data_IF_635520238881
#
_entry.id   IF_635520238881
#
_cell.length_a   1.000
_cell.length_b   1.000
_cell.length_c   1.000
_cell.angle_alpha   90.00
_cell.angle_beta   90.00
_cell.angle_gamma   90.00
#
_symmetry.space_group_name_H-M   'P 1'
#
loop_
_entity.id
_entity.type
_entity.pdbx_description
1 polymer ?
#
# COMPACT_ATOMS: atom_id res chain seq x y z
N UNK A 1 -18.18 -16.26 9.70
CA UNK A 1 -17.48 -17.52 10.41
C UNK A 1 -17.12 -17.25 11.95
N UNK A 2 -17.56 -18.27 13.06
CA UNK A 2 -17.61 -18.30 13.98
C UNK A 2 -16.50 -17.35 14.75
N UNK A 3 -16.58 -16.67 15.48
CA UNK A 3 -14.85 -16.18 16.13
C UNK A 3 -13.96 -16.88 16.65
N UNK A 4 -14.11 -18.65 16.78
CA UNK A 4 -13.19 -19.27 16.84
C UNK A 4 -11.81 -19.33 15.51
N UNK A 5 -13.21 -19.40 14.42
CA UNK A 5 -12.49 -19.73 12.51
C UNK A 5 -11.60 -18.53 12.59
N UNK A 6 -12.33 -17.24 13.01
CA UNK A 6 -11.14 -15.95 13.06
C UNK A 6 -10.09 -16.01 13.94
N UNK A 7 -10.15 -16.83 14.57
CA UNK A 7 -9.20 -16.83 15.57
C UNK A 7 -7.67 -17.42 15.48
N UNK A 8 -8.02 -18.51 14.54
CA UNK A 8 -7.60 -19.62 14.01
C UNK A 8 -6.45 -19.20 13.21
N UNK A 9 -7.73 -18.28 12.25
CA UNK A 9 -6.74 -17.62 10.98
C UNK A 9 -5.54 -16.76 11.12
N UNK A 10 -5.79 -16.09 12.50
CA UNK A 10 -4.96 -15.36 12.88
C UNK A 10 -3.73 -15.83 13.37
N UNK A 11 -3.20 -16.85 14.06
CA UNK A 11 -2.65 -17.58 14.60
C UNK A 11 -1.82 -18.70 14.14
N UNK A 12 -2.18 -18.69 12.79
CA UNK A 12 -2.15 -20.06 12.41
C UNK A 12 -1.43 -20.20 10.60
N UNK A 13 -1.79 -18.76 10.22
CA UNK A 13 -1.57 -18.45 8.91
C UNK A 13 -0.21 -18.20 8.19
N UNK A 14 0.26 -19.03 7.39
CA UNK A 14 1.40 -18.56 6.25
C UNK A 14 0.65 -17.95 5.77
N UNK A 15 1.37 -16.47 5.73
CA UNK A 15 1.51 -15.62 4.88
C UNK A 15 1.72 -16.03 3.52
N UNK A 16 1.63 -16.24 1.90
CA UNK A 16 1.86 -15.79 0.37
C UNK A 16 3.20 -14.82 0.80
N UNK A 17 2.93 -13.96 1.36
CA UNK A 17 3.73 -12.12 1.56
C UNK A 17 5.42 -12.99 2.09
N UNK A 18 6.07 -13.28 1.32
CA UNK A 18 7.40 -13.94 1.87
C UNK A 18 8.17 -13.52 3.35
N UNK A 19 8.00 -12.00 3.26
CA UNK A 19 9.00 -11.58 4.59
C UNK A 19 8.46 -9.91 4.41
N UNK A 20 8.44 -9.63 5.59
CA UNK A 20 8.05 -7.92 5.76
C UNK A 20 9.48 -7.58 5.97
N UNK A 21 10.04 -6.76 4.88
CA UNK A 21 11.56 -5.67 4.14
C UNK A 21 11.57 -4.48 5.30
N UNK A 22 10.53 -3.74 5.40
CA UNK A 22 10.64 -2.60 6.27
C UNK A 22 9.74 -2.35 6.38
N UNK A 23 9.17 -1.78 7.60
CA UNK A 23 8.10 -0.77 8.34
C UNK A 23 9.01 0.35 8.59
N UNK A 24 7.84 1.47 8.29
CA UNK A 24 8.27 2.98 8.52
C UNK A 24 6.96 2.90 8.67
N UNK A 25 6.95 3.59 10.42
CA UNK A 25 5.46 3.76 11.16
C UNK A 25 5.77 5.30 11.81
N UNK A 26 4.88 5.71 11.84
CA UNK A 26 4.39 6.93 12.93
C UNK A 26 3.29 6.81 13.55
N UNK A 27 2.96 7.57 14.22
CA UNK A 27 1.55 7.81 15.64
C UNK A 27 -0.02 7.37 14.68
N UNK A 28 0.20 7.75 13.58
CA UNK A 28 -0.95 7.67 12.84
C UNK A 28 -0.77 7.17 11.44
N UNK A 29 0.41 6.45 11.33
CA UNK A 29 -0.03 5.55 9.63
C UNK A 29 1.25 4.59 10.06
N UNK A 30 1.41 3.56 9.38
CA UNK A 30 2.67 2.04 9.23
C UNK A 30 2.32 2.10 7.18
N UNK A 31 3.34 2.07 7.20
CA UNK A 31 4.01 1.49 5.29
C UNK A 31 4.55 0.59 5.75
N UNK A 32 4.18 -0.59 4.81
CA UNK A 32 4.89 -1.48 5.38
C UNK A 32 5.03 -2.22 3.94
N UNK A 33 6.75 -2.72 3.44
CA UNK A 33 6.99 -2.99 2.41
C UNK A 33 7.19 -4.57 2.33
N UNK A 34 6.83 -5.22 1.38
CA UNK A 34 7.03 -6.99 1.65
C UNK A 34 7.28 -7.24 0.45
N UNK A 35 8.49 -8.50 0.52
CA UNK A 35 8.76 -9.13 -0.92
C UNK A 35 8.19 -10.06 -0.72
N UNK A 36 7.69 -10.88 -1.55
CA UNK A 36 7.00 -11.74 -2.34
C UNK A 36 7.60 -13.39 -2.95
N UNK A 37 7.65 -14.29 -2.92
CA UNK A 37 8.16 -15.22 -2.94
C UNK A 37 8.48 -15.50 -4.15
N UNK A 38 8.95 -14.51 -5.24
CA UNK A 38 9.40 -14.23 -6.62
C UNK A 38 10.10 -13.29 -6.25
N UNK A 39 10.41 -12.65 -5.21
CA UNK A 39 11.46 -11.24 -4.93
C UNK A 39 10.96 -9.98 -5.25
N UNK A 40 9.62 -10.26 -6.07
CA UNK A 40 8.89 -8.94 -6.24
C UNK A 40 8.41 -8.41 -5.05
N UNK A 41 8.25 -7.05 -4.52
CA UNK A 41 7.96 -6.37 -3.72
C UNK A 41 6.41 -4.95 -3.69
N UNK A 42 6.05 -4.93 -2.64
CA UNK A 42 4.75 -4.64 -2.97
C UNK A 42 4.37 -3.60 -1.23
N UNK A 43 4.12 -2.67 -1.45
CA UNK A 43 3.75 -1.77 -0.39
C UNK A 43 2.39 -1.92 0.04
N UNK A 44 2.19 -1.70 1.53
CA UNK A 44 0.21 -1.59 2.01
C UNK A 44 0.46 -0.28 3.20
N UNK A 45 -0.13 0.01 3.03
CA UNK A 45 -0.37 1.54 3.93
C UNK A 45 -1.13 1.28 5.13
N UNK A 46 -1.23 0.99 6.31
CA UNK A 46 -2.27 1.13 7.32
C UNK A 46 -2.45 2.91 7.46
N UNK A 47 -3.55 3.32 7.99
CA UNK A 47 -4.16 4.57 8.31
C UNK A 47 -5.03 4.28 10.05
N UNK A 48 -4.63 4.51 10.76
CA UNK A 48 -4.62 4.77 12.03
C UNK A 48 -5.02 6.28 12.46
N UNK A 49 -6.75 6.00 12.57
CA UNK A 49 -7.37 7.41 13.27
C UNK A 49 -7.39 7.77 15.10
N UNK A 50 -7.21 8.47 15.80
CA UNK A 50 -7.46 8.49 16.84
C UNK A 50 -8.69 8.30 17.51
N UNK A 51 -9.68 8.32 16.81
CA UNK A 51 -11.13 7.49 17.29
C UNK A 51 -11.14 6.21 16.99
N UNK A 52 -10.26 4.99 16.50
CA UNK A 52 -10.20 3.79 16.71
C UNK A 52 -10.76 3.34 15.05
N UNK A 53 -10.38 4.24 14.17
CA UNK A 53 -10.62 3.85 13.02
C UNK A 53 -10.24 3.89 12.51
N UNK A 54 -9.57 2.43 11.60
CA UNK A 54 -8.45 1.90 10.84
C UNK A 54 -8.86 1.57 9.51
N UNK A 55 -7.87 1.90 8.76
CA UNK A 55 -8.33 1.98 6.98
C UNK A 55 -6.62 1.51 6.73
N UNK A 56 -6.69 0.65 5.66
CA UNK A 56 -5.30 -0.06 5.20
C UNK A 56 -5.68 -0.06 3.34
N UNK A 57 -4.59 1.17 2.83
CA UNK A 57 -4.54 1.12 1.53
C UNK A 57 -3.95 -0.11 0.90
N UNK A 58 -4.15 -1.58 0.46
CA UNK A 58 -3.59 -2.47 -0.22
C UNK A 58 -3.28 -1.73 -2.01
N UNK A 59 -2.36 -3.10 -2.30
CA UNK A 59 -2.15 -3.41 -3.51
C UNK A 59 -2.59 -4.22 -4.31
N UNK A 60 -2.87 -4.09 -5.68
CA UNK A 60 -3.16 -5.08 -6.62
C UNK A 60 -1.95 -5.78 -7.32
N UNK A 61 -1.44 -5.09 -7.64
CA UNK A 61 -0.03 -5.55 -8.57
C UNK A 61 1.39 -4.84 -8.30
N UNK A 62 2.32 -5.69 -8.51
CA UNK A 62 3.67 -5.61 -8.46
C UNK A 62 4.51 -4.64 -9.81
N UNK A 63 4.44 -3.14 -9.14
CA UNK A 63 4.40 -2.17 -10.09
C UNK A 63 2.99 -1.59 -11.11
N UNK A 64 2.97 -1.00 -11.87
CA UNK A 64 1.51 -0.71 -12.61
C UNK A 64 2.12 -0.67 -14.29
N UNK A 65 1.24 -1.09 -15.51
CA UNK A 65 1.95 -0.96 -16.65
C UNK A 65 1.34 0.03 -17.40
N UNK A 66 0.33 1.14 -16.76
CA UNK A 66 0.03 2.47 -17.22
C UNK A 66 0.42 3.86 -17.71
N UNK A 67 1.61 3.66 -17.14
CA UNK A 67 2.24 4.89 -16.97
C UNK A 67 1.90 6.20 -16.56
N UNK A 68 1.41 6.39 -15.77
CA UNK A 68 0.59 7.48 -15.52
C UNK A 68 1.54 7.99 -14.67
N UNK A 69 1.97 9.69 -15.34
CA UNK A 69 3.58 10.25 -15.25
C UNK A 69 3.57 10.96 -13.55
N UNK A 70 2.59 11.45 -12.82
CA UNK A 70 2.63 12.02 -11.38
C UNK A 70 2.68 10.54 -10.79
N UNK A 71 3.25 9.63 -11.21
CA UNK A 71 2.82 8.11 -10.07
C UNK A 71 4.26 7.49 -10.06
N UNK A 72 4.59 6.86 -8.93
CA UNK A 72 5.99 6.56 -8.71
C UNK A 72 6.05 5.28 -9.38
N UNK A 73 4.45 4.46 -8.97
CA UNK A 73 4.87 3.26 -9.01
C UNK A 73 4.48 3.04 -10.98
N UNK A 74 3.99 4.09 -11.33
CA UNK A 74 3.80 4.02 -12.70
C UNK A 74 4.80 3.98 -13.39
N UNK A 75 5.99 4.47 -13.39
CA UNK A 75 7.30 4.53 -13.39
C UNK A 75 8.34 3.57 -13.46
N UNK A 76 7.86 1.99 -12.77
CA UNK A 76 8.35 1.25 -12.46
C UNK A 76 8.27 0.40 -13.52
N UNK A 77 7.09 0.49 -14.44
CA UNK A 77 6.44 -0.64 -15.22
C UNK A 77 5.77 -1.88 -14.64
N UNK A 78 5.33 -2.63 -15.20
CA UNK A 78 4.11 -3.95 -14.56
C UNK A 78 5.75 -4.88 -14.49
N UNK A 79 5.25 -5.63 -13.08
CA UNK A 79 6.12 -6.57 -13.05
C UNK A 79 4.88 -8.15 -13.21
N UNK A 80 4.37 -7.68 -12.54
CA UNK A 80 3.21 -8.75 -12.46
C UNK A 80 2.44 -8.84 -11.58
N UNK A 81 0.70 -9.27 -11.71
CA UNK A 81 -0.71 -9.37 -10.95
C UNK A 81 -0.24 -10.10 -9.50
N UNK A 82 -0.65 -9.78 -8.26
CA UNK A 82 -0.84 -9.98 -7.31
C UNK A 82 -1.65 -11.47 -7.59
N UNK A 83 -1.51 -12.51 -6.44
CA UNK A 83 -2.70 -13.67 -6.57
C UNK A 83 -3.58 -13.22 -5.21
N UNK A 84 -4.58 -13.77 -4.97
CA UNK A 84 -5.74 -13.60 -4.39
C UNK A 84 -5.32 -13.61 -2.82
N UNK A 85 -3.99 -14.88 -2.65
CA UNK A 85 -4.19 -14.41 -1.42
C UNK A 85 -2.60 -13.52 -1.02
N UNK A 86 -1.75 -12.97 -2.27
CA UNK A 86 -1.38 -11.93 -1.89
C UNK A 86 -1.65 -10.83 -1.59
N UNK A 87 -2.90 -10.80 -2.24
CA UNK A 87 -3.87 -9.44 -1.81
C UNK A 87 -4.73 -9.19 -0.55
N UNK A 88 -5.20 -10.73 -0.04
CA UNK A 88 -5.49 -10.69 1.16
C UNK A 88 -4.71 -10.66 2.19
N UNK A 89 -3.42 -11.44 2.23
CA UNK A 89 -2.47 -11.09 3.27
C UNK A 89 -1.88 -10.15 3.80
N UNK A 90 -1.89 -8.90 2.78
CA UNK A 90 -1.96 -7.73 3.41
C UNK A 90 -2.83 -7.09 4.24
N UNK A 91 -4.03 -7.46 4.05
CA UNK A 91 -5.05 -7.08 5.33
C UNK A 91 -4.56 -8.12 6.33
N UNK A 92 -4.75 -9.36 6.21
CA UNK A 92 -4.00 -10.61 7.11
C UNK A 92 -3.24 -10.20 8.35
N UNK A 93 -1.89 -9.64 7.72
CA UNK A 93 -0.51 -9.27 8.56
C UNK A 93 -1.17 -8.32 9.66
N UNK A 94 -1.42 -7.22 9.39
CA UNK A 94 -2.23 -6.09 10.10
C UNK A 94 -3.90 -6.53 11.24
N UNK A 95 -4.22 -7.87 10.69
CA UNK A 95 -5.24 -8.81 11.82
C UNK A 95 -3.76 -9.01 12.95
N UNK A 96 -2.90 -10.01 12.38
CA UNK A 96 -2.03 -10.43 13.04
C UNK A 96 -1.22 -9.53 13.75
N UNK A 97 -0.83 -8.84 13.57
CA UNK A 97 -0.82 -7.32 15.12
C UNK A 97 -2.15 -6.67 15.30
N UNK A 98 -3.15 -7.19 15.75
CA UNK A 98 -3.93 -6.95 16.36
C UNK A 98 -4.71 -6.01 15.79
N UNK A 99 -4.59 -5.36 14.87
CA UNK A 99 -5.91 -4.22 14.15
C UNK A 99 -7.13 -4.69 13.80
N UNK A 100 -7.81 -4.17 14.12
CA UNK A 100 -9.65 -3.90 13.28
C UNK A 100 -9.37 -3.61 12.05
N UNK A 101 -9.77 -4.02 11.37
CA UNK A 101 -9.83 -3.67 9.80
C UNK A 101 -11.43 -2.87 9.51
N UNK A 102 -11.50 -1.24 9.81
CA UNK A 102 -12.72 -0.64 9.68
C UNK A 102 -13.26 -0.61 7.98
N UNK A 103 -12.13 -0.50 7.20
CA UNK A 103 -12.13 -0.30 5.32
C UNK A 103 -10.65 -0.51 5.20
N UNK A 104 -10.90 -0.87 3.93
CA UNK A 104 -10.06 -1.17 2.98
C UNK A 104 -10.46 -0.62 1.59
N UNK A 105 -8.40 0.26 1.22
CA UNK A 105 -8.65 0.91 -0.04
C UNK A 105 -8.08 0.02 -1.22
N UNK A 106 -8.50 0.27 -2.64
CA UNK A 106 -7.49 -0.75 -3.12
C UNK A 106 -6.53 0.62 -4.06
N UNK A 107 -5.85 1.40 -3.85
CA UNK A 107 -5.31 3.02 -4.25
C UNK A 107 -3.53 2.01 -3.94
N UNK A 108 -3.08 0.98 -3.70
CA UNK A 108 -1.76 1.33 -3.51
C UNK A 108 -0.89 0.84 -4.44
N UNK A 109 -0.22 -0.13 -4.89
CA UNK A 109 0.63 -0.28 -6.12
C UNK A 109 -0.37 -1.00 -7.26
N UNK A 110 -0.46 -0.52 -8.40
CA UNK A 110 -1.42 -1.18 -9.71
C UNK A 110 -2.64 -0.44 -10.21
N UNK A 111 -3.18 -1.00 -11.12
CA UNK A 111 -4.48 -0.88 -11.21
C UNK A 111 -5.68 -1.69 -11.04
N UNK A 112 -5.85 -1.98 -10.13
CA UNK A 112 -7.09 -3.08 -9.49
C UNK A 112 -7.61 -3.84 -10.40
N UNK A 113 -8.71 -2.96 -11.75
CA UNK A 113 -9.26 -3.26 -12.96
C UNK A 113 -8.69 -4.27 -13.76
N UNK A 114 -7.28 -4.18 -13.86
CA UNK A 114 -6.27 -5.05 -14.10
C UNK A 114 -5.67 -6.39 -13.82
N UNK A 115 -5.55 -6.53 -12.91
CA UNK A 115 -5.55 -7.74 -11.95
C UNK A 115 -6.97 -8.58 -11.95
N UNK A 116 -7.42 -9.60 -12.51
CA UNK A 116 -8.40 -10.32 -12.55
C UNK A 116 -8.81 -11.02 -11.15
N UNK A 117 -7.64 -11.33 -10.66
CA UNK A 117 -7.63 -11.89 -9.19
C UNK A 117 -8.22 -10.51 -7.84
N UNK A 118 -8.31 -9.09 -8.58
CA UNK A 118 -9.26 -8.65 -7.45
C UNK A 118 -10.30 -8.95 -7.34
N UNK A 119 -11.32 -9.47 -8.30
CA UNK A 119 -12.56 -9.82 -8.10
C UNK A 119 -12.81 -10.97 -6.81
N UNK A 120 -12.05 -11.93 -6.91
CA UNK A 120 -11.35 -13.10 -6.26
C UNK A 120 -11.38 -12.51 -4.74
N UNK A 121 -9.97 -11.84 -4.61
CA UNK A 121 -10.09 -11.19 -3.42
C UNK A 121 -11.24 -9.99 -2.77
N UNK A 122 -11.70 -9.52 -3.60
CA UNK A 122 -13.34 -9.39 -3.20
C UNK A 122 -14.12 -10.20 -2.70
N UNK A 123 -14.28 -11.41 -3.22
CA UNK A 123 -14.93 -12.28 -3.01
C UNK A 123 -14.65 -12.82 -1.17
N UNK A 124 -13.40 -13.41 -1.15
CA UNK A 124 -12.90 -13.30 0.51
C UNK A 124 -12.70 -12.31 0.91
N UNK A 125 -12.82 -11.04 0.74
CA UNK A 125 -12.66 -10.08 1.79
C UNK A 125 -14.65 -9.94 2.48
N UNK A 126 -15.55 -10.25 1.43
CA UNK A 126 -16.87 -9.91 1.59
C UNK A 126 -17.16 -11.10 2.11
N UNK A 127 -16.86 -12.33 1.86
CA UNK A 127 -17.54 -13.70 2.56
C UNK A 127 -17.28 -13.84 4.00
N UNK A 128 -18.97 -14.44 4.45
CA UNK A 128 -18.91 -14.19 5.76
C UNK A 128 -18.32 -15.08 7.03
N UNK A 129 -17.71 -16.14 6.05
CA UNK A 129 -16.76 -17.24 6.57
C UNK A 129 -15.27 -16.93 6.42
N UNK A 130 -15.04 -16.52 5.49
CA UNK A 130 -13.71 -16.03 5.45
C UNK A 130 -13.52 -14.44 6.32
N UNK A 131 -13.02 -13.14 5.93
CA UNK A 131 -12.81 -12.03 6.23
C UNK A 131 -14.05 -11.30 6.87
N UNK A 132 -15.34 -10.97 6.34
CA UNK A 132 -16.88 -11.09 6.54
C UNK A 132 -16.66 -9.16 6.37
N UNK A 133 -16.03 -8.36 6.05
CA UNK A 133 -16.28 -7.21 5.73
C UNK A 133 -17.34 -6.48 4.85
N UNK A 134 -18.06 -5.46 5.15
CA UNK A 134 -19.04 -5.18 4.55
C UNK A 134 -18.64 -4.79 3.27
N UNK A 135 -19.09 -4.64 1.85
CA UNK A 135 -18.82 -4.00 0.56
C UNK A 135 -18.35 -2.43 0.78
N UNK A 136 -19.32 -2.25 1.70
CA UNK A 136 -18.99 -0.62 2.00
C UNK A 136 -17.93 -0.15 2.78
N UNK A 137 -17.11 -0.52 3.07
CA UNK A 137 -15.99 -0.69 3.61
C UNK A 137 -14.46 -0.51 2.67
N UNK A 138 -15.50 -1.35 1.64
CA UNK A 138 -13.77 -1.39 0.62
C UNK A 138 -14.25 -0.14 -0.62
N UNK A 139 -13.36 0.48 -0.98
CA UNK A 139 -12.93 1.19 -1.93
C UNK A 139 -11.90 1.01 -2.85
N UNK A 140 -12.73 1.05 -4.31
CA UNK A 140 -11.72 0.77 -5.28
C UNK A 140 -11.51 2.06 -6.34
N UNK A 141 -10.08 2.61 -6.68
CA UNK A 141 -9.99 3.29 -7.29
C UNK A 141 -9.76 2.54 -8.42
N UNK A 142 -10.19 3.38 -9.75
CA UNK A 142 -9.22 2.73 -11.18
C UNK A 142 -9.23 4.39 -12.01
N UNK A 143 -8.26 4.09 -12.71
CA UNK A 143 -8.16 4.64 -13.84
C UNK A 143 -8.96 4.75 -15.11
N UNK A 144 -10.06 3.98 -15.14
CA UNK A 144 -11.45 4.09 -15.75
C UNK A 144 -11.44 3.13 -16.80
N UNK A 145 -10.57 1.73 -16.26
CA UNK A 145 -11.28 0.39 -16.85
C UNK A 145 -12.67 -0.01 -17.11
N UNK A 146 -13.35 0.41 -18.13
CA UNK A 146 -14.79 0.50 -18.75
C UNK A 146 -15.32 -1.16 -18.09
N UNK A 147 -14.49 -2.42 -18.59
CA UNK A 147 -14.99 -3.30 -18.34
C UNK A 147 -15.48 -4.01 -16.94
N UNK A 148 -14.28 -3.29 -15.70
CA UNK A 148 -13.74 -3.37 -14.66
C UNK A 148 -15.18 -2.47 -13.66
N UNK A 149 -14.90 -1.81 -13.99
CA UNK A 149 -16.22 -0.54 -13.59
C UNK A 149 -17.71 -1.64 -13.66
N UNK A 150 -18.39 -2.23 -14.98
CA UNK A 150 -18.99 -2.76 -15.32
C UNK A 150 -19.19 -3.91 -14.27
N UNK A 151 -18.37 -5.06 -14.87
CA UNK A 151 -18.18 -5.90 -13.93
C UNK A 151 -18.62 -5.57 -11.94
N UNK A 152 -17.85 -4.85 -11.27
CA UNK A 152 -18.01 -3.97 -10.22
C UNK A 152 -19.26 -4.23 -9.88
N UNK A 153 -19.99 -2.94 -11.09
CA UNK A 153 -21.32 -2.85 -10.72
C UNK A 153 -22.12 -3.89 -10.83
N UNK A 154 -22.30 -5.05 -11.11
CA UNK A 154 -23.07 -6.28 -11.40
C UNK A 154 -22.55 -7.09 -10.32
N UNK A 155 -21.07 -7.27 -10.11
CA UNK A 155 -21.18 -8.24 -8.69
C UNK A 155 -20.86 -7.85 -7.23
N UNK A 156 -20.79 -6.61 -7.42
CA UNK A 156 -20.34 -5.59 -6.34
C UNK A 156 -20.93 -4.58 -5.55
N UNK A 157 -22.21 -4.24 -6.16
CA UNK A 157 -22.72 -2.58 -6.83
C UNK A 157 -22.77 -2.29 -4.76
N UNK A 158 -22.23 -2.49 -4.11
CA UNK A 158 -21.88 -1.51 -2.20
C UNK A 158 -20.69 -1.31 -2.20
N UNK A 159 -19.85 -1.91 -2.94
CA UNK A 159 -18.10 -1.48 -3.03
C UNK A 159 -18.48 0.16 -3.53
N UNK A 160 -17.29 0.69 -2.98
CA UNK A 160 -17.18 2.54 -3.26
C UNK A 160 -16.28 2.35 -4.37
N UNK A 161 -16.87 3.41 -5.48
CA UNK A 161 -16.06 3.33 -6.70
C UNK A 161 -15.14 4.48 -6.74
N UNK A 162 -13.73 5.15 -6.58
CA UNK A 162 -13.08 6.13 -6.85
C UNK A 162 -12.81 6.27 -8.72
N UNK A 163 -12.66 7.07 -9.33
CA UNK A 163 -12.43 7.66 -10.44
C UNK A 163 -11.24 8.51 -10.59
N UNK A 164 -9.94 8.27 -11.08
CA UNK A 164 -8.94 8.62 -11.13
C UNK A 164 -8.93 9.76 -12.72
N UNK A 165 -9.88 10.79 -12.11
CA UNK A 165 -9.72 11.85 -13.77
C UNK A 165 -9.01 12.67 -13.85
N UNK A 166 -8.40 13.59 -12.84
CA UNK A 166 -6.81 14.15 -13.09
C UNK A 166 -6.90 15.17 -14.39
N UNK A 167 -7.91 15.36 -15.01
CA UNK A 167 -8.10 16.71 -16.45
C UNK A 167 -9.21 16.59 -16.65
N UNK A 168 -9.75 17.85 -16.70
CA UNK A 168 -11.04 18.27 -17.45
C UNK A 168 -10.91 18.12 -19.11
N UNK A 169 -10.05 17.41 -19.68
CA UNK A 169 -10.10 17.11 -21.15
C UNK A 169 -9.26 16.17 -21.64
N UNK A 170 -9.88 15.19 -22.85
CA UNK A 170 -9.16 14.36 -22.65
C UNK A 170 -7.56 14.42 -23.80
N UNK A 171 -7.42 15.17 -23.74
CA UNK A 171 -6.04 15.93 -24.98
C UNK A 171 -5.23 16.21 -23.43
N UNK A 172 -5.55 16.78 -22.16
CA UNK A 172 -4.56 16.88 -21.20
C UNK A 172 -4.37 15.55 -20.52
N UNK A 173 -5.77 14.86 -20.47
CA UNK A 173 -5.67 13.44 -19.18
C UNK A 173 -4.65 12.57 -20.54
N UNK A 174 -4.76 12.57 -21.72
CA UNK A 174 -4.06 11.62 -21.65
C UNK A 174 -2.25 12.25 -21.90
N UNK A 175 -1.95 12.98 -21.78
CA UNK A 175 -0.23 13.72 -21.53
C UNK A 175 -0.03 13.07 -19.91
N UNK A 176 -0.87 13.23 -18.95
CA UNK A 176 -0.85 12.84 -18.07
C UNK A 176 -1.16 11.18 -17.95
N UNK A 177 -2.29 10.82 -18.52
CA UNK A 177 -2.41 9.10 -18.14
C UNK A 177 -3.17 8.47 -19.69
N UNK A 178 -1.62 7.44 -20.42
CA UNK A 178 -2.06 7.13 -21.28
C UNK A 178 -3.03 6.31 -21.96
N UNK A 179 -3.56 5.67 -20.63
CA UNK A 179 -4.90 4.93 -20.42
C UNK A 179 -6.42 5.81 -21.58
N UNK A 180 -6.45 7.00 -21.51
CA UNK A 180 -7.34 7.90 -22.12
C UNK A 180 -7.47 7.51 -23.73
N UNK A 181 -6.85 7.35 -24.51
CA UNK A 181 -7.01 6.54 -25.82
C UNK A 181 -7.41 5.29 -25.61
N UNK A 182 -7.16 4.88 -24.67
CA UNK A 182 -8.66 3.35 -24.89
C UNK A 182 -9.88 3.71 -24.17
N UNK A 183 -9.79 4.55 -22.96
CA UNK A 183 -10.88 4.79 -22.54
C UNK A 183 -11.39 6.34 -22.10
N UNK A 184 -11.74 7.27 -23.68
CA UNK A 184 -11.63 8.64 -23.76
C UNK A 184 -12.92 8.82 -22.18
N UNK A 185 -12.68 10.23 -21.15
CA UNK A 185 -13.43 10.68 -20.29
C UNK A 185 -14.97 10.63 -20.55
N UNK A 186 -15.31 10.75 -21.18
CA UNK A 186 -17.23 10.50 -22.25
C UNK A 186 -17.66 9.26 -22.11
N UNK A 187 -16.91 7.93 -22.31
CA UNK A 187 -16.90 7.19 -22.08
C UNK A 187 -16.98 6.05 -20.84
N UNK A 188 -16.31 6.44 -19.98
CA UNK A 188 -15.63 6.34 -18.36
C UNK A 188 -17.14 7.18 -17.61
N UNK A 189 -17.00 8.18 -17.99
CA UNK A 189 -18.49 9.04 -17.48
C UNK A 189 -19.58 8.78 -17.65
N UNK A 190 -20.08 8.33 -18.63
CA UNK A 190 -21.26 7.57 -18.90
C UNK A 190 -21.76 6.26 -18.04
N UNK A 191 -19.90 5.51 -18.38
CA UNK A 191 -20.22 4.21 -17.47
C UNK A 191 -20.43 4.61 -16.04
N UNK A 192 -20.09 5.29 -15.34
CA UNK A 192 -20.69 6.01 -14.37
C UNK A 192 -21.39 6.40 -13.69
N UNK A 193 -22.15 6.76 -14.60
CA UNK A 193 -23.90 7.56 -15.08
C UNK A 193 -24.70 6.16 -14.88
N UNK A 194 -24.51 5.15 -15.71
CA UNK A 194 -24.65 3.65 -15.74
C UNK A 194 -24.44 3.09 -14.10
N UNK A 195 -23.36 2.88 -13.40
CA UNK A 195 -22.96 2.69 -12.46
C UNK A 195 -23.69 2.97 -11.29
N UNK A 196 -24.11 4.44 -11.21
CA UNK A 196 -24.80 5.57 -10.45
C UNK A 196 -26.35 5.11 -10.38
N UNK A 197 -26.41 4.77 -11.74
CA UNK A 197 -28.15 4.59 -11.85
C UNK A 197 -28.56 2.73 -11.50
N UNK A 198 -27.65 2.00 -11.20
CA UNK A 198 -28.03 1.15 -10.94
C UNK A 198 -27.42 0.53 -9.08
N UNK A 199 -26.88 1.19 -8.50
CA UNK A 199 -26.11 1.57 -7.38
C UNK A 199 -27.11 2.27 -6.33
N UNK A 200 -27.42 3.51 -6.94
CA UNK A 200 -27.91 4.61 -6.18
C UNK A 200 -26.78 5.05 -5.46
N UNK A 201 -25.34 4.95 -5.48
CA UNK A 201 -24.12 4.88 -4.64
C UNK A 201 -23.05 6.47 -5.45
N UNK A 202 -23.11 6.91 -4.39
CA UNK A 202 -21.82 8.55 -4.90
C UNK A 202 -20.53 7.75 -5.49
N UNK A 203 -20.42 8.13 -6.35
CA UNK A 203 -18.72 8.11 -6.88
C UNK A 203 -17.87 8.97 -7.00
N UNK A 204 -16.45 8.68 -6.14
CA UNK A 204 -15.84 9.45 -6.01
C UNK A 204 -14.79 9.99 -7.10
N UNK A 205 -14.51 11.28 -7.47
CA UNK A 205 -13.49 11.49 -8.48
C UNK A 205 -11.81 12.16 -8.21
N UNK A 206 -11.45 11.48 -8.24
CA UNK A 206 -9.92 12.26 -7.85
C UNK A 206 -9.18 12.84 -8.84
N UNK A 207 -8.65 14.03 -8.44
CA UNK A 207 -8.11 15.33 -9.17
C UNK A 207 -7.06 16.24 -8.37
N UNK A 208 -6.05 15.20 -9.28
CA UNK A 208 -4.48 15.77 -8.30
C UNK A 208 -4.07 16.93 -9.13
N UNK A 209 -3.84 17.75 -8.04
CA UNK A 209 -3.32 19.46 -8.06
C UNK A 209 -1.68 19.39 -8.46
N UNK A 210 -1.94 19.29 -9.85
CA UNK A 210 -0.28 19.80 -10.52
C UNK A 210 -0.01 21.33 -10.84
N UNK A 211 0.86 22.06 -10.50
CA UNK A 211 1.14 23.53 -10.34
C UNK A 211 1.32 23.72 -12.28
N UNK A 212 0.95 24.62 -12.92
CA UNK A 212 0.69 24.74 -14.27
C UNK A 212 0.83 23.79 -15.24
N UNK A 213 -0.44 22.87 -14.56
CA UNK A 213 -0.49 21.74 -15.88
C UNK A 213 -2.08 21.61 -15.61
N UNK A 214 -2.56 21.29 -14.52
CA UNK A 214 -4.03 20.87 -14.19
C UNK A 214 -4.66 22.12 -13.86
N UNK A 215 -4.10 22.85 -13.10
CA UNK A 215 -4.24 23.23 -11.70
C UNK A 215 -5.45 25.05 -12.11
N UNK A 216 -5.72 25.62 -13.50
CA UNK A 216 -5.56 27.47 -13.81
C UNK A 216 -7.10 27.09 -13.08
N UNK A 217 -7.95 28.23 -13.60
CA UNK A 217 -9.28 28.85 -13.11
C UNK A 217 -9.95 28.36 -14.36
N UNK A 218 -9.56 28.01 -15.94
CA UNK A 218 -9.35 27.68 -16.85
C UNK A 218 -10.06 26.17 -16.83
N UNK A 219 -8.98 25.48 -16.30
CA UNK A 219 -9.30 23.96 -16.12
C UNK A 219 -10.47 23.57 -15.03
N UNK A 220 -10.24 24.74 -14.09
CA UNK A 220 -11.95 24.11 -13.49
C UNK A 220 -13.00 24.74 -13.99
N UNK A 221 -13.23 25.70 -14.65
CA UNK A 221 -14.37 25.68 -15.63
C UNK A 221 -14.60 24.96 -16.53
N UNK A 222 -13.32 23.97 -17.22
CA UNK A 222 -13.55 22.96 -18.39
C UNK A 222 -13.81 21.97 -17.13
N UNK A 223 -13.40 21.51 -15.85
CA UNK A 223 -13.99 20.36 -15.32
C UNK A 223 -15.37 20.24 -15.00
N UNK A 224 -15.59 21.86 -14.34
CA UNK A 224 -17.12 22.23 -14.58
C UNK A 224 -18.12 21.91 -15.44
N UNK A 225 -17.69 22.09 -16.70
CA UNK A 225 -18.57 22.07 -18.43
C UNK A 225 -18.54 20.82 -18.25
N UNK A 226 -17.41 19.80 -18.00
CA UNK A 226 -17.19 18.42 -18.28
C UNK A 226 -18.91 17.91 -17.56
N UNK A 227 -18.69 17.91 -15.72
CA UNK A 227 -19.46 17.31 -15.10
C UNK A 227 -20.88 17.47 -15.67
N UNK A 228 -21.24 18.91 -15.62
CA UNK A 228 -22.55 19.61 -16.14
C UNK A 228 -23.28 18.62 -17.56
N UNK A 229 -22.66 18.05 -18.30
CA UNK A 229 -22.98 17.19 -19.37
C UNK A 229 -23.71 15.70 -18.44
N UNK A 230 -23.09 15.68 -17.34
CA UNK A 230 -23.87 14.30 -16.32
C UNK A 230 -24.65 15.19 -15.29
N UNK A 231 -25.22 16.24 -14.90
CA UNK A 231 -25.85 17.22 -14.31
C UNK A 231 -27.13 16.19 -13.60
N UNK A 232 -27.43 15.18 -14.22
CA UNK A 232 -28.55 14.11 -13.84
C UNK A 232 -27.99 13.53 -12.89
N UNK A 233 -26.83 12.95 -12.55
CA UNK A 233 -25.99 11.98 -11.30
C UNK A 233 -25.22 13.37 -10.76
N UNK A 234 -25.13 14.34 -11.16
CA UNK A 234 -24.53 15.16 -10.49
C UNK A 234 -24.39 14.81 -8.95
N UNK A 235 -25.48 15.25 -8.09
CA UNK A 235 -25.56 14.80 -6.58
C UNK A 235 -24.98 13.65 -6.32
N UNK A 236 -24.55 12.96 -7.16
CA UNK A 236 -23.80 11.44 -6.39
C UNK A 236 -22.45 11.79 -6.79
N UNK A 237 -21.85 12.46 -7.93
CA UNK A 237 -21.05 12.59 -8.06
C UNK A 237 -19.95 13.44 -6.64
N UNK A 238 -19.00 13.54 -6.56
CA UNK A 238 -18.00 13.84 -5.36
C UNK A 238 -16.50 13.99 -6.08
N UNK A 239 -15.62 15.48 -6.00
CA UNK A 239 -14.40 15.51 -6.72
C UNK A 239 -13.65 16.42 -5.44
N UNK A 240 -12.62 14.52 -5.35
CA UNK A 240 -11.50 14.73 -4.40
C UNK A 240 -10.50 15.73 -4.64
N UNK A 241 -10.29 16.92 -4.27
CA UNK A 241 -8.86 17.71 -4.68
C UNK A 241 -7.68 16.85 -3.96
N UNK A 242 -6.67 16.63 -4.42
CA UNK A 242 -5.46 16.08 -4.03
C UNK A 242 -4.22 16.54 -4.12
N UNK A 243 -3.85 17.40 -3.17
CA UNK A 243 -2.66 17.84 -3.20
C UNK A 243 -1.34 17.14 -3.94
N UNK A 244 -0.62 17.34 -4.67
CA UNK A 244 0.71 16.10 -5.07
C UNK A 244 1.47 16.08 -4.74
N UNK A 245 1.61 14.96 -3.90
CA UNK A 245 3.26 14.45 -3.15
C UNK A 245 4.09 14.49 -4.37
N UNK A 246 5.35 15.16 -4.45
CA UNK A 246 6.59 15.27 -5.10
C UNK A 246 6.93 14.02 -5.18
N UNK A 247 7.64 12.77 -5.84
CA UNK A 247 8.35 12.29 -5.15
C UNK A 247 10.00 12.46 -5.94
N UNK A 248 10.89 11.31 -5.93
CA UNK A 248 12.17 11.56 -6.38
C UNK A 248 12.45 11.60 -7.96
N UNK A 249 11.10 10.20 -8.33
CA UNK A 249 11.16 9.92 -9.92
C UNK A 249 10.39 10.32 -11.02
N UNK A 250 9.52 11.74 -10.03
CA UNK A 250 8.35 12.77 -11.07
C UNK A 250 8.84 14.10 -10.39
N UNK A 251 10.24 14.49 -10.62
CA UNK A 251 10.79 15.44 -10.07
C UNK A 251 10.72 16.74 -10.95
N UNK A 252 9.75 16.41 -12.34
CA UNK A 252 9.53 17.87 -13.15
C UNK A 252 8.13 18.01 -13.08
N UNK A 253 7.46 17.47 -12.07
CA UNK A 253 6.17 17.82 -11.52
C UNK A 253 6.05 18.37 -9.80
N UNK A 254 5.16 19.22 -10.05
CA UNK A 254 5.31 20.61 -8.64
C UNK A 254 3.82 20.77 -8.26
N UNK A 255 3.43 20.49 -7.22
CA UNK A 255 2.54 20.60 -6.49
C UNK A 255 1.80 22.50 -6.25
N UNK A 256 0.60 22.10 -6.78
CA UNK A 256 -0.19 23.41 -6.57
C UNK A 256 0.12 24.03 -5.01
N UNK A 257 0.25 25.28 -5.05
CA UNK A 257 0.36 26.06 -4.00
C UNK A 257 -1.21 25.74 -3.18
N UNK A 258 -1.20 25.79 -2.03
CA UNK A 258 -2.79 25.47 -1.26
C UNK A 258 -4.18 26.89 -1.60
N UNK A 259 -2.87 28.21 -1.82
CA UNK A 259 -4.14 29.36 -1.99
C UNK A 259 -4.70 28.74 -3.79
N UNK A 260 -3.97 27.72 -4.21
CA UNK A 260 -4.49 27.94 -5.86
C UNK A 260 -5.14 26.88 -5.69
N UNK A 261 -5.02 25.51 -4.95
CA UNK A 261 -6.37 24.58 -4.71
C UNK A 261 -7.44 25.21 -3.80
N UNK A 262 -7.31 26.10 -2.93
CA UNK A 262 -8.86 26.99 -2.81
C UNK A 262 -9.33 27.26 -3.67
N UNK A 263 -8.75 28.06 -4.66
CA UNK A 263 -8.94 28.89 -5.42
C UNK A 263 -10.20 27.93 -6.56
N UNK A 264 -9.22 26.85 -7.27
CA UNK A 264 -9.95 25.93 -7.50
C UNK A 264 -10.99 25.38 -7.21
N UNK A 265 -10.87 25.18 -5.67
CA UNK A 265 -11.75 24.50 -4.80
C UNK A 265 -13.26 25.23 -4.85
N UNK A 266 -13.02 26.74 -4.78
CA UNK A 266 -14.39 27.64 -4.99
C UNK A 266 -14.97 27.49 -6.35
N UNK A 267 -14.16 27.57 -7.20
CA UNK A 267 -14.67 27.53 -8.53
C UNK A 267 -15.69 26.55 -8.98
N UNK A 268 -15.32 25.18 -8.36
CA UNK A 268 -16.17 24.51 -8.59
C UNK A 268 -16.99 24.24 -7.20
N UNK A 269 -16.92 24.72 -6.23
CA UNK A 269 -17.97 24.75 -4.98
C UNK A 269 -19.14 25.37 -5.65
N UNK A 270 -19.09 26.57 -6.24
CA UNK A 270 -19.57 27.72 -6.26
C UNK A 270 -20.40 27.74 -7.71
N UNK A 271 -20.25 26.36 -8.32
CA UNK A 271 -20.76 25.61 -9.55
C UNK A 271 -21.99 25.17 -8.95
N UNK A 272 -21.40 24.24 -7.66
CA UNK A 272 -22.46 23.56 -6.79
C UNK A 272 -22.43 22.69 -6.89
N UNK A 273 -21.25 21.81 -7.29
CA UNK A 273 -20.54 20.44 -7.37
C UNK A 273 -19.67 20.30 -6.18
N UNK A 274 -20.75 18.73 -5.43
CA UNK A 274 -19.80 18.61 -4.18
C UNK A 274 -18.21 18.15 -4.52
N UNK A 275 -17.16 19.03 -3.50
CA UNK A 275 -16.02 19.29 -3.73
C UNK A 275 -15.32 19.16 -2.31
N UNK A 276 -14.14 18.67 -2.09
CA UNK A 276 -13.11 18.62 -0.87
C UNK A 276 -12.12 18.80 -1.41
N UNK A 277 -11.45 19.21 -0.38
CA UNK A 277 -9.48 19.39 -0.76
C UNK A 277 -9.32 18.14 0.06
N UNK A 278 -8.39 17.03 0.34
CA UNK A 278 -7.80 16.18 0.47
C UNK A 278 -6.80 16.45 1.42
N UNK A 279 -7.00 15.63 2.78
CA UNK A 279 -5.98 15.62 4.01
C UNK A 279 -5.15 14.88 3.57
N UNK A 280 -3.24 15.29 3.32
CA UNK A 280 -2.63 14.75 3.34
C UNK A 280 -1.99 13.75 4.24
N UNK A 281 -1.53 12.55 4.47
CA UNK A 281 -1.31 11.63 5.39
C UNK A 281 0.16 10.94 4.82
N UNK A 282 0.99 10.86 5.39
CA UNK A 282 2.57 10.27 5.28
C UNK A 282 3.19 10.68 4.27
N UNK A 283 3.16 12.02 4.01
CA UNK A 283 4.32 12.55 2.88
C UNK A 283 5.55 12.58 3.38
N UNK A 284 5.79 12.72 4.65
CA UNK A 284 6.98 12.34 5.32
C UNK A 284 7.73 11.33 5.25
N UNK A 285 6.94 9.93 5.13
CA UNK A 285 7.80 8.30 4.83
C UNK A 285 7.12 8.08 3.80
N UNK A 286 7.25 8.80 2.51
CA UNK A 286 6.66 8.46 1.57
C UNK A 286 5.51 7.53 1.23
N UNK A 287 4.50 7.88 1.84
CA UNK A 287 3.53 6.81 2.07
C UNK A 287 1.99 7.42 2.21
N UNK A 288 2.00 8.36 1.07
CA UNK A 288 1.51 9.17 0.57
C UNK A 288 1.03 8.58 -1.25
N UNK A 289 -0.63 8.90 -1.05
CA UNK A 289 -1.31 8.76 -2.87
C UNK A 289 0.07 8.91 -3.68
N UNK A 290 0.12 8.35 -4.63
CA UNK A 290 1.47 8.22 -5.98
C UNK A 290 2.83 8.09 -4.92
N UNK A 291 3.46 7.71 -4.35
CA UNK A 291 4.54 7.62 -3.51
C UNK A 291 5.15 6.39 -3.26
N UNK A 292 4.34 5.13 -3.42
CA UNK A 292 4.87 4.23 -3.52
C UNK A 292 5.44 3.37 -4.35
N UNK A 293 6.70 2.69 -3.83
CA UNK A 293 7.55 2.04 -4.93
C UNK A 293 8.79 2.84 -5.14
N UNK A 294 8.99 4.17 -3.98
CA UNK A 294 10.58 4.47 -3.93
C UNK A 294 11.34 3.96 -3.53
N UNK A 295 11.29 2.43 -2.76
CA UNK A 295 11.98 2.06 -1.85
C UNK A 295 12.73 1.15 -3.18
N UNK A 296 12.49 0.85 -4.33
CA UNK A 296 12.66 0.57 -5.28
C UNK A 296 13.96 0.30 -6.49
N UNK A 297 14.30 1.62 -5.82
CA UNK A 297 15.22 2.39 -6.89
C UNK A 297 16.65 2.07 -6.41
N UNK A 298 16.53 2.16 -4.66
CA UNK A 298 17.75 2.66 -3.92
C UNK A 298 18.30 0.91 -4.19
N UNK A 299 17.33 0.05 -4.08
CA UNK A 299 18.19 -1.41 -3.72
C UNK A 299 18.78 -1.67 -5.51
N UNK A 300 18.12 -1.26 -6.35
CA UNK A 300 18.89 -1.52 -8.10
C UNK A 300 19.71 -0.83 -8.54
N UNK A 301 20.26 0.42 -7.30
CA UNK A 301 21.44 1.75 -7.47
C UNK A 301 22.60 0.89 -6.45
N UNK A 302 21.97 0.65 -5.70
CA UNK A 302 23.01 0.07 -4.39
C UNK A 302 23.39 -1.88 -4.87
N UNK A 303 22.62 -2.48 -5.56
CA UNK A 303 23.19 -3.66 -5.67
C UNK A 303 24.11 -3.55 -7.16
N UNK A 304 24.25 -2.74 -7.91
CA UNK A 304 25.06 -2.64 -8.92
C UNK A 304 26.23 -2.22 -7.84
N UNK A 305 26.60 -1.02 -6.76
CA UNK A 305 27.23 -0.81 -5.76
C UNK A 305 27.80 -1.81 -5.16
N UNK A 306 26.89 -2.51 -4.52
CA UNK A 306 27.32 -3.77 -3.76
C UNK A 306 27.61 -5.20 -4.00
N UNK A 307 27.82 -5.39 -5.07
CA UNK A 307 28.13 -6.45 -6.16
C UNK A 307 29.68 -5.96 -5.80
N UNK A 308 30.68 -4.77 -5.73
CA UNK A 308 31.55 -4.93 -5.75
C UNK A 308 32.41 -4.55 -4.36
N UNK A 309 31.17 -4.41 -3.16
CA UNK A 309 31.35 -4.11 -1.94
C UNK A 309 30.68 -5.19 -1.13
N UNK A 310 30.35 -6.51 -1.61
CA UNK A 310 29.92 -7.76 -1.25
C UNK A 310 31.18 -8.50 -0.87
N UNK A 311 32.42 -8.23 -1.16
CA UNK A 311 33.57 -8.85 -0.81
C UNK A 311 33.67 -8.56 0.23
N UNK A 312 33.75 -9.83 1.35
CA UNK A 312 33.58 -10.22 2.85
C UNK A 312 32.72 -9.23 3.60
N UNK A 313 31.79 -9.94 3.97
CA UNK A 313 31.43 -10.21 5.36
C UNK A 313 31.28 -12.17 5.45
N UNK A 314 32.56 -11.60 6.26
CA UNK A 314 32.95 -12.88 6.40
C UNK A 314 31.61 -13.62 7.98
N UNK A 315 30.59 -14.69 7.48
CA UNK A 315 30.46 -15.66 8.83
C UNK A 315 31.04 -16.18 9.42
N UNK A 316 31.19 -16.07 10.81
CA UNK A 316 31.57 -17.34 11.38
C UNK A 316 31.14 -18.08 12.20
N UNK A 317 31.71 -19.77 12.32
CA UNK A 317 30.84 -20.34 12.92
C UNK A 317 31.01 -20.15 14.32
N UNK A 318 30.02 -19.96 15.27
CA UNK A 318 29.67 -20.02 16.67
C UNK A 318 30.16 -21.05 17.11
N UNK A 319 31.31 -21.17 18.09
CA UNK A 319 31.84 -22.40 18.90
C UNK A 319 31.50 -22.66 20.15
N UNK A 320 30.98 -23.77 20.10
CA UNK A 320 30.75 -24.11 21.76
C UNK A 320 31.74 -23.69 22.51
N UNK A 321 31.34 -22.91 23.75
CA UNK A 321 32.55 -22.57 24.64
C UNK A 321 32.84 -23.71 25.35
N UNK A 322 32.45 -24.81 25.65
CA UNK A 322 32.63 -26.20 26.50
C UNK A 322 33.81 -26.86 25.45
N UNK A 323 33.05 -27.24 23.95
CA UNK A 323 33.91 -28.35 23.59
C UNK A 323 34.53 -27.67 22.42
N UNK A 324 34.17 -26.02 22.30
CA UNK A 324 35.16 -25.97 21.02
C UNK A 324 34.54 -26.55 19.56
N UNK A 325 33.82 -26.91 19.23
CA UNK A 325 32.82 -27.63 18.31
C UNK A 325 31.68 -26.47 17.64
N UNK A 326 31.78 -26.54 16.25
CA UNK A 326 31.09 -26.31 15.79
C UNK A 326 29.53 -26.08 15.80
N UNK A 327 28.56 -25.38 16.36
CA UNK A 327 27.02 -25.06 16.76
C UNK A 327 26.25 -25.27 15.49
N UNK A 328 25.24 -25.12 15.57
CA UNK A 328 24.26 -24.53 14.15
C UNK A 328 24.02 -23.50 13.97
N UNK A 329 25.11 -22.40 15.09
CA UNK A 329 24.91 -20.93 14.64
C UNK A 329 25.76 -20.47 13.58
N UNK A 330 25.39 -19.65 12.51
CA UNK A 330 26.76 -18.94 12.28
C UNK A 330 26.71 -17.00 12.76
N UNK A 331 27.23 -16.25 13.35
CA UNK A 331 27.53 -15.17 13.40
C UNK A 331 28.34 -14.28 12.53
N UNK A 332 28.03 -13.10 12.74
CA UNK A 332 28.58 -12.01 11.88
C UNK A 332 29.40 -11.15 12.88
N UNK A 333 29.92 -10.01 12.75
CA UNK A 333 30.97 -9.28 13.61
C UNK A 333 29.95 -8.53 14.00
N UNK A 334 29.22 -7.95 13.42
CA UNK A 334 27.87 -7.27 14.12
C UNK A 334 26.49 -7.58 14.40
N UNK A 335 26.50 -9.05 15.02
CA UNK A 335 25.97 -9.86 15.87
C UNK A 335 25.73 -9.68 16.88
N UNK A 336 24.83 -9.43 17.76
CA UNK A 336 24.61 -9.07 19.06
C UNK A 336 23.63 -10.65 19.78
N UNK A 337 24.15 -11.17 20.77
CA UNK A 337 23.13 -12.28 21.27
C UNK A 337 23.09 -11.85 22.83
N UNK A 338 21.92 -11.61 23.53
CA UNK A 338 22.27 -11.01 24.51
C UNK A 338 21.03 -12.58 25.56
N UNK A 339 21.19 -12.87 26.68
CA UNK A 339 20.61 -14.08 27.26
C UNK A 339 20.23 -15.22 26.18
N UNK A 340 20.81 -15.51 25.34
CA UNK A 340 20.73 -16.76 24.09
C UNK A 340 21.22 -18.73 24.91
N UNK A 341 19.55 -18.75 24.37
CA UNK A 341 20.13 -19.99 24.75
C UNK A 341 21.06 -21.03 23.85
N UNK A 342 22.36 -21.46 24.29
CA UNK A 342 22.90 -22.01 23.49
C UNK A 342 22.90 -23.44 23.33
N UNK A 343 22.57 -24.66 22.54
CA UNK A 343 22.89 -25.90 22.61
C UNK A 343 23.88 -26.54 21.72
N UNK A 344 24.33 -26.41 22.27
CA UNK A 344 25.90 -27.63 21.82
C UNK A 344 25.16 -29.24 21.29
N UNK A 345 25.15 -29.66 19.78
CA UNK A 345 25.00 -31.11 19.34
C UNK A 345 26.02 -31.49 19.18
N UNK A 346 27.10 -31.45 19.92
CA UNK A 346 28.05 -32.56 19.83
C UNK A 346 28.39 -32.94 21.66
N UNK A 347 28.75 -32.10 22.29
CA UNK A 347 28.59 -32.28 23.65
C UNK A 347 27.48 -32.35 24.83
N UNK A 348 26.47 -31.72 24.37
CA UNK A 348 24.75 -31.63 24.51
C UNK A 348 24.82 -30.91 25.85
N UNK A 349 25.54 -29.75 25.69
CA UNK A 349 25.40 -28.90 27.21
C UNK A 349 24.30 -27.76 25.98
N UNK A 350 23.30 -27.05 27.07
CA UNK A 350 22.98 -25.65 27.37
C UNK A 350 23.54 -25.21 27.97
N UNK A 351 23.44 -24.45 27.70
CA UNK A 351 24.09 -22.60 28.42
C UNK A 351 23.25 -21.20 27.82
N UNK A 352 23.65 -20.27 28.52
CA UNK A 352 23.26 -19.02 27.92
C UNK A 352 24.17 -18.55 28.21
N UNK A 353 24.08 -17.85 26.79
CA UNK A 353 25.62 -17.01 26.01
C UNK A 353 25.05 -15.72 25.72
N UNK A 354 25.92 -14.39 25.91
CA UNK A 354 26.30 -13.29 25.49
C UNK A 354 27.08 -13.32 24.21
N UNK A 355 26.94 -12.84 22.92
CA UNK A 355 27.99 -12.83 21.64
C UNK A 355 28.06 -10.83 21.36
N UNK A 356 29.02 -10.98 21.41
CA UNK A 356 29.22 -9.32 20.99
C UNK A 356 30.76 -9.31 19.99
N UNK A 357 30.74 -8.78 19.02
CA UNK A 357 32.05 -9.02 17.69
C UNK A 357 32.81 -10.13 18.20
N UNK A 358 31.68 -11.06 17.69
CA UNK A 358 32.61 -12.39 17.73
C UNK A 358 32.68 -12.95 19.12
N UNK A 359 33.35 -12.46 19.85
CA UNK A 359 33.09 -12.76 21.40
C UNK A 359 32.04 -13.27 22.39
N UNK A 360 32.12 -14.60 22.74
CA UNK A 360 31.18 -14.99 23.50
C UNK A 360 31.61 -15.06 24.99
N UNK A 361 30.48 -15.10 25.87
CA UNK A 361 30.54 -14.95 27.36
C UNK A 361 29.61 -16.22 27.57
N UNK A 362 29.43 -16.83 28.25
CA UNK A 362 28.87 -17.85 29.60
C UNK A 362 28.33 -16.71 30.51
N UNK A 363 26.84 -16.65 30.60
CA UNK A 363 26.03 -16.11 31.80
C UNK A 363 25.82 -17.36 32.84
N UNK A 364 26.84 -17.27 34.32
CA UNK A 364 26.18 -18.20 34.79
C UNK A 364 25.14 -17.74 36.15
N UNK A 365 24.24 -18.15 35.83
CA UNK A 365 23.32 -18.02 37.17
C UNK A 365 24.16 -18.04 38.41
N UNK A 366 23.89 -17.11 39.60
CA UNK A 366 24.00 -17.14 40.84
C UNK A 366 23.56 -17.56 41.02
N UNK A 367 24.25 -18.89 42.11
CA UNK A 367 23.59 -20.06 42.78
C UNK A 367 22.94 -19.86 43.64
N UNK A 368 22.02 -20.73 43.73
CA UNK A 368 20.60 -20.57 44.45
C UNK A 368 20.86 -20.69 46.16
N UNK A 369 22.39 -20.35 46.49
CA UNK A 369 23.00 -20.88 47.99
C UNK A 369 23.10 -19.92 48.41
N UNK A 370 22.52 -18.37 48.91
CA UNK A 370 22.90 -17.52 49.65
C UNK A 370 22.03 -16.54 50.18
N UNK A 371 20.57 -17.29 50.54
CA UNK A 371 19.69 -16.62 51.42
C UNK A 371 19.01 -17.68 52.72
N UNK A 372 20.12 -18.00 53.77
CA UNK A 372 19.88 -18.24 55.04
C UNK A 372 20.67 -17.92 55.66
N UNK A 373 20.49 -16.52 56.01
CA UNK A 373 21.00 -15.81 57.61
C UNK A 373 20.27 -14.42 57.90
#
# INVERSE_FOLDING_TARGET
AAPAARAALREEANLALAAMIQEKASDTLDKVLFELSDGNRVETVGLFYKEGWNSFCISSQSGCGFGCKFCATGTLGLRRNLTVDEITDQILYFMQQGCSINSISFMGMGEPFANPQVFEALHDLTAPELFGLSQRRITISTIGIVPGIQKLTREYPQVNLAYSLHAPTDRLRETLMPITKTYPLGQVLDTLDQHIRQTNRKVFLAYIMLKDVNDSDRHAEQLTKLLFKHKKYLPLYHLDLIPYNQTTVTETMVPSSHTRIKAFCRIIHNAGISVNIRTQFGSDINAACGQLAGAYRDDQKQGERTMSAIQEQSFEWLLCPVCKSKTRLKIRKDTILDNFPLFCPKCKSEMLICVKQFHISIIKEPDAQTQSR
#
